data_IF_670908891185
#
_entry.id   IF_670908891185
#
_cell.length_a   1.000
_cell.length_b   1.000
_cell.length_c   1.000
_cell.angle_alpha   90.00
_cell.angle_beta   90.00
_cell.angle_gamma   90.00
#
_symmetry.space_group_name_H-M   'P 1'
#
loop_
_entity.id
_entity.type
_entity.pdbx_description
1 polymer ?
#
# COMPACT_ATOMS: atom_id res chain seq x y z
N UNK A 1 -85.60 -22.49 6.07
CA UNK A 1 -84.69 -20.98 6.19
C UNK A 1 -83.45 -21.40 5.10
N UNK A 2 -82.76 -20.52 3.99
CA UNK A 2 -81.92 -20.47 3.27
C UNK A 2 -80.76 -21.07 3.97
N UNK A 3 -79.85 -21.66 3.42
CA UNK A 3 -78.49 -22.25 3.85
C UNK A 3 -77.15 -21.22 4.09
N UNK A 4 -76.78 -20.69 5.10
CA UNK A 4 -75.51 -20.11 5.45
C UNK A 4 -74.87 -19.51 4.20
N UNK A 5 -74.41 -18.47 3.84
CA UNK A 5 -73.72 -18.40 2.85
C UNK A 5 -72.21 -19.08 3.61
N UNK A 6 -71.32 -19.72 2.81
CA UNK A 6 -69.53 -20.35 2.84
C UNK A 6 -68.98 -18.94 3.52
N UNK A 7 -67.82 -19.23 4.06
CA UNK A 7 -66.95 -18.34 5.23
C UNK A 7 -66.33 -17.69 4.02
N UNK A 8 -66.01 -16.35 3.76
CA UNK A 8 -64.82 -15.79 3.37
C UNK A 8 -63.50 -16.38 3.30
N UNK A 9 -62.72 -16.54 1.95
CA UNK A 9 -61.58 -16.90 1.90
C UNK A 9 -60.48 -16.31 2.86
N UNK A 10 -59.77 -16.85 3.49
CA UNK A 10 -58.92 -16.22 4.07
C UNK A 10 -57.86 -15.23 2.66
N UNK A 11 -57.19 -14.28 4.04
CA UNK A 11 -56.44 -12.73 3.01
C UNK A 11 -55.41 -13.61 3.08
N UNK A 12 -54.57 -13.29 1.74
CA UNK A 12 -53.26 -13.42 1.24
C UNK A 12 -52.06 -13.12 1.83
N UNK A 13 -51.05 -14.02 2.03
CA UNK A 13 -50.26 -13.48 3.37
C UNK A 13 -49.65 -12.34 2.93
N UNK A 14 -49.28 -11.39 3.69
CA UNK A 14 -48.61 -9.82 3.49
C UNK A 14 -47.37 -9.79 2.70
N UNK A 15 -47.20 -9.11 1.83
CA UNK A 15 -45.91 -8.90 1.21
C UNK A 15 -44.64 -9.65 2.08
N UNK A 16 -43.88 -9.60 1.22
CA UNK A 16 -42.26 -9.31 2.33
C UNK A 16 -41.72 -8.12 2.60
N UNK A 17 -41.35 -8.05 3.71
CA UNK A 17 -40.57 -6.11 4.04
C UNK A 17 -40.03 -5.89 2.74
N UNK A 18 -39.63 -5.11 2.41
CA UNK A 18 -39.13 -4.37 1.52
C UNK A 18 -37.35 -4.31 2.08
N UNK A 19 -36.40 -4.70 1.70
CA UNK A 19 -34.70 -4.39 2.05
C UNK A 19 -34.51 -3.05 2.55
N UNK A 20 -33.59 -3.51 3.88
CA UNK A 20 -33.34 -1.97 4.52
C UNK A 20 -32.43 -1.43 3.08
N UNK A 21 -32.83 -0.09 3.45
CA UNK A 21 -31.89 0.86 2.48
C UNK A 21 -30.62 0.64 2.31
N UNK A 22 -29.95 0.65 1.49
CA UNK A 22 -28.19 0.37 1.20
C UNK A 22 -27.89 1.40 2.74
N UNK A 23 -26.66 0.58 3.59
CA UNK A 23 -26.35 1.91 4.06
C UNK A 23 -25.30 2.58 3.55
N UNK A 24 -25.04 4.30 3.36
CA UNK A 24 -24.31 5.14 2.54
C UNK A 24 -22.97 5.52 3.04
N UNK A 25 -22.90 4.02 2.65
CA UNK A 25 -21.14 4.23 2.76
C UNK A 25 -20.47 5.54 2.38
N UNK A 26 -20.33 6.32 3.09
CA UNK A 26 -19.79 8.02 2.25
C UNK A 26 -18.39 7.17 1.95
N UNK A 27 -18.42 7.83 0.43
CA UNK A 27 -16.94 7.65 -0.43
C UNK A 27 -16.20 9.29 0.41
N UNK A 28 -15.01 8.90 1.52
CA UNK A 28 -13.81 9.92 1.05
C UNK A 28 -13.06 9.89 0.65
N UNK A 29 -13.02 11.30 -0.57
CA UNK A 29 -11.90 11.74 -1.18
C UNK A 29 -10.35 11.92 -0.64
N UNK A 30 -9.72 11.24 -0.37
CA UNK A 30 -8.27 11.43 0.22
C UNK A 30 -7.48 12.09 -0.92
N UNK A 31 -7.35 13.37 -0.87
CA UNK A 31 -6.24 13.89 -2.19
C UNK A 31 -5.11 14.37 -1.05
N UNK A 32 -4.05 14.20 -2.16
CA UNK A 32 -2.60 15.11 -1.72
C UNK A 32 -2.41 16.09 -2.61
N UNK A 33 -1.89 17.49 -2.12
CA UNK A 33 -2.40 18.88 -2.97
C UNK A 33 -0.72 19.10 -2.84
N UNK A 34 -0.27 19.68 -4.24
CA UNK A 34 1.08 20.68 -4.54
C UNK A 34 0.92 21.87 -4.67
N UNK A 35 1.85 22.74 -4.25
CA UNK A 35 1.94 23.83 -4.93
C UNK A 35 3.14 24.38 -5.24
N UNK A 36 3.56 24.91 -6.75
CA UNK A 36 4.75 25.16 -7.17
C UNK A 36 5.28 26.54 -7.11
N UNK A 37 6.08 27.30 -6.64
CA UNK A 37 6.71 28.21 -6.44
C UNK A 37 6.54 28.71 -7.97
N UNK A 38 5.62 30.35 -7.90
CA UNK A 38 5.35 31.39 -8.90
C UNK A 38 4.49 30.54 -9.78
N UNK A 39 3.48 29.69 -9.39
CA UNK A 39 1.78 29.14 -9.98
C UNK A 39 1.13 30.38 -8.95
N UNK A 40 0.36 30.78 -9.81
CA UNK A 40 -1.22 31.54 -9.39
C UNK A 40 -1.84 30.37 -8.60
N UNK A 41 -2.24 31.69 -7.58
CA UNK A 41 -2.37 30.81 -6.02
C UNK A 41 -2.97 29.74 -5.82
N UNK A 42 -3.50 28.76 -6.70
CA UNK A 42 -4.32 27.48 -6.46
C UNK A 42 -3.51 26.17 -6.63
N UNK A 43 -3.62 25.16 -5.40
CA UNK A 43 -3.38 24.15 -5.05
C UNK A 43 -3.65 22.91 -6.77
N UNK A 44 -3.08 22.21 -6.97
CA UNK A 44 -2.78 21.35 -7.70
C UNK A 44 -3.21 20.02 -6.87
N UNK A 45 -4.09 19.05 -7.02
CA UNK A 45 -4.26 17.63 -6.68
C UNK A 45 -3.91 16.92 -7.34
N UNK A 46 -2.68 15.37 -6.48
CA UNK A 46 -2.20 14.83 -7.61
C UNK A 46 -2.77 13.39 -7.43
N UNK A 47 -3.32 13.29 -6.51
CA UNK A 47 -4.59 11.98 -6.11
C UNK A 47 -5.47 12.18 -5.63
N UNK A 48 -6.71 11.13 -6.28
CA UNK A 48 -8.21 11.50 -5.84
C UNK A 48 -8.74 10.29 -5.76
N UNK A 49 -8.73 9.80 -4.95
CA UNK A 49 -9.27 8.23 -4.80
C UNK A 49 -10.57 7.86 -4.03
N UNK A 50 -11.89 7.54 -4.58
CA UNK A 50 -12.96 7.17 -4.63
C UNK A 50 -12.52 5.53 -3.83
N UNK A 51 -12.69 5.91 -2.61
CA UNK A 51 -12.33 4.26 -1.89
C UNK A 51 -13.97 4.23 -1.44
N UNK A 52 -14.64 2.82 -1.65
CA UNK A 52 -15.34 2.77 -0.72
C UNK A 52 -14.79 2.13 0.63
N UNK A 53 -14.75 2.81 1.94
CA UNK A 53 -15.12 2.22 2.94
C UNK A 53 -15.57 2.78 4.43
N UNK A 54 -16.45 2.41 5.11
CA UNK A 54 -16.72 2.83 6.62
C UNK A 54 -15.75 2.71 7.57
N UNK A 55 -15.64 3.78 8.73
CA UNK A 55 -14.68 3.53 9.52
C UNK A 55 -13.45 3.72 9.08
N UNK A 56 -12.88 5.26 8.45
CA UNK A 56 -11.14 5.44 8.42
C UNK A 56 -10.85 5.90 7.16
N UNK A 57 -10.59 6.62 6.32
CA UNK A 57 -10.22 6.67 5.23
C UNK A 57 -8.52 6.32 5.38
N UNK A 58 -7.91 4.94 4.71
CA UNK A 58 -6.55 4.94 4.75
C UNK A 58 -5.06 5.79 4.73
N UNK A 59 -5.60 7.23 4.99
CA UNK A 59 -4.83 7.65 5.79
C UNK A 59 -3.60 8.44 5.03
N UNK A 60 -4.20 8.60 3.50
CA UNK A 60 -2.83 9.13 2.30
C UNK A 60 -2.94 10.51 2.55
N UNK A 61 -1.54 10.88 2.40
CA UNK A 61 -0.83 12.21 2.93
C UNK A 61 -0.61 12.08 3.90
N UNK A 62 -0.68 11.56 5.29
CA UNK A 62 -0.67 11.53 6.62
C UNK A 62 1.32 12.11 6.95
N UNK A 63 1.88 11.73 5.50
CA UNK A 63 3.06 12.03 5.99
C UNK A 63 3.54 12.01 4.52
N UNK A 64 4.36 13.85 4.36
CA UNK A 64 5.00 13.98 2.63
C UNK A 64 6.17 14.49 2.65
N UNK A 65 6.90 13.94 1.71
CA UNK A 65 8.48 14.68 1.47
C UNK A 65 8.89 14.56 -0.08
N UNK A 66 10.05 15.31 -0.45
CA UNK A 66 9.94 15.71 -1.67
C UNK A 66 11.43 16.10 -1.89
N UNK A 67 12.14 15.33 -2.66
CA UNK A 67 13.26 15.42 -3.25
C UNK A 67 13.26 15.72 -4.65
N UNK A 68 13.48 16.67 -5.53
CA UNK A 68 13.80 16.69 -6.49
C UNK A 68 12.59 16.62 -7.06
N UNK A 69 12.33 16.05 -8.31
CA UNK A 69 11.19 15.41 -8.99
C UNK A 69 10.45 14.41 -8.53
N UNK A 70 10.62 13.83 -7.00
CA UNK A 70 10.21 12.70 -6.50
C UNK A 70 9.53 13.21 -5.37
N UNK A 71 8.37 12.95 -5.30
CA UNK A 71 7.44 13.22 -4.12
C UNK A 71 6.86 11.73 -3.10
N UNK A 72 6.95 11.29 -2.17
CA UNK A 72 6.84 10.34 -1.16
C UNK A 72 5.47 10.22 -0.53
N UNK A 73 4.26 10.01 -0.71
CA UNK A 73 3.45 9.94 0.69
C UNK A 73 3.04 8.22 1.16
N UNK A 74 3.07 8.96 2.79
CA UNK A 74 2.71 7.61 3.43
C UNK A 74 0.59 7.76 3.57
N UNK A 75 0.36 6.59 3.93
CA UNK A 75 -0.67 6.24 3.84
C UNK A 75 -0.68 5.10 4.99
N UNK A 76 -0.88 5.46 6.47
CA UNK A 76 -0.66 4.40 7.61
C UNK A 76 -1.62 3.60 7.57
N UNK A 77 -2.59 3.74 7.13
CA UNK A 77 -4.36 3.29 7.19
C UNK A 77 -4.53 2.71 6.23
N UNK A 78 -3.77 2.18 4.96
CA UNK A 78 -3.75 0.98 4.00
C UNK A 78 -3.97 -0.40 4.29
N UNK A 79 -5.00 -0.89 4.19
CA UNK A 79 -5.60 -2.33 4.90
C UNK A 79 -4.75 -3.53 3.64
N UNK A 80 -3.83 -3.29 2.98
CA UNK A 80 -3.76 -4.61 2.60
C UNK A 80 -2.35 -5.24 3.09
N UNK A 81 -2.49 -6.71 2.47
CA UNK A 81 -1.42 -7.92 3.69
C UNK A 81 -0.62 -7.67 2.16
N UNK A 82 -0.05 -6.91 1.07
CA UNK A 82 0.63 -7.48 0.38
C UNK A 82 2.04 -6.67 0.38
N UNK A 83 3.21 -7.82 -0.09
CA UNK A 83 4.24 -7.38 0.55
C UNK A 83 5.20 -7.03 -0.89
N UNK A 84 4.53 -6.24 -1.54
CA UNK A 84 5.28 -5.99 -3.22
C UNK A 84 5.08 -4.58 -3.08
N UNK A 85 6.55 -4.10 -4.11
CA UNK A 85 6.56 -2.90 -4.68
C UNK A 85 5.63 -3.16 -5.77
N UNK A 86 4.84 -2.11 -6.43
CA UNK A 86 4.03 -2.15 -7.75
C UNK A 86 3.41 -0.82 -8.05
N UNK A 87 3.28 -0.32 -9.32
CA UNK A 87 2.38 0.64 -9.55
C UNK A 87 1.33 1.06 -9.32
N UNK A 88 0.53 0.21 -9.11
CA UNK A 88 -0.64 -0.21 -8.43
C UNK A 88 -1.38 -0.67 -7.08
N UNK A 89 -2.04 0.12 -6.63
CA UNK A 89 -1.99 -0.25 -4.92
C UNK A 89 -2.86 -1.45 -5.55
N UNK A 90 -3.30 -2.76 -4.15
CA UNK A 90 -4.07 -3.65 -3.95
C UNK A 90 -5.48 -3.18 -3.57
N UNK A 91 -6.62 -4.02 -3.70
CA UNK A 91 -7.29 -3.44 -2.96
C UNK A 91 -7.92 -4.18 -2.10
N UNK A 92 -7.77 -5.36 -1.50
CA UNK A 92 -8.06 -6.06 -0.73
C UNK A 92 -7.46 -5.44 0.70
N UNK A 93 -8.16 -5.44 1.99
CA UNK A 93 -8.72 -4.75 3.31
C UNK A 93 -7.85 -5.88 4.08
N UNK A 94 -7.22 -7.11 4.01
CA UNK A 94 -6.79 -7.98 4.85
C UNK A 94 -6.33 -7.72 5.89
N UNK A 95 -5.34 -6.68 6.03
CA UNK A 95 -4.16 -6.23 7.31
C UNK A 95 -4.62 -4.71 7.31
N UNK A 96 -5.84 -4.59 7.51
CA UNK A 96 -6.01 -2.86 8.61
C UNK A 96 -4.66 -2.30 9.25
N UNK A 97 -4.53 -1.31 8.51
CA UNK A 97 -3.46 -0.11 9.45
C UNK A 97 -2.24 -1.05 9.14
N UNK A 98 -2.07 -1.31 8.31
CA UNK A 98 -0.37 -2.13 7.75
C UNK A 98 -0.21 -1.45 7.34
N UNK A 99 -0.39 0.04 6.39
CA UNK A 99 -0.10 1.03 5.84
C UNK A 99 1.20 0.69 4.25
N UNK A 100 1.21 2.23 3.57
CA UNK A 100 1.86 2.17 2.42
C UNK A 100 2.50 3.16 2.19
N UNK A 101 3.34 3.08 1.32
CA UNK A 101 4.07 4.24 0.78
C UNK A 101 4.01 4.63 -0.88
N UNK A 102 2.94 5.78 -1.40
CA UNK A 102 3.05 5.94 -2.70
C UNK A 102 4.69 6.66 -3.07
N UNK A 103 4.85 6.57 -3.83
CA UNK A 103 5.71 7.68 -4.66
C UNK A 103 5.39 7.41 -6.36
N UNK A 104 5.75 9.27 -6.45
CA UNK A 104 5.15 10.11 -7.35
C UNK A 104 5.83 11.10 -8.27
N UNK A 105 6.65 10.48 -9.47
CA UNK A 105 7.02 11.51 -9.95
C UNK A 105 6.51 12.06 -10.71
N UNK A 106 6.97 13.54 -10.81
CA UNK A 106 7.49 14.43 -11.59
C UNK A 106 7.26 14.20 -13.01
N UNK A 107 6.24 14.34 -13.82
CA UNK A 107 6.32 14.39 -15.73
C UNK A 107 5.79 15.88 -16.16
N UNK A 108 6.88 16.48 -16.41
CA UNK A 108 6.64 17.95 -16.99
C UNK A 108 5.61 18.46 -16.06
N UNK A 109 4.50 19.19 -15.91
CA UNK A 109 3.76 19.62 -14.94
C UNK A 109 2.65 19.04 -14.43
N UNK A 110 2.84 17.45 -14.40
CA UNK A 110 1.83 16.43 -13.98
C UNK A 110 2.80 15.93 -13.28
N UNK A 111 2.41 14.75 -12.49
CA UNK A 111 2.02 13.76 -11.14
C UNK A 111 1.80 12.86 -11.47
N UNK A 112 3.13 11.52 -11.72
CA UNK A 112 2.35 10.21 -11.90
C UNK A 112 3.12 9.40 -11.00
N UNK A 113 2.28 8.29 -10.60
CA UNK A 113 2.81 7.02 -9.36
C UNK A 113 3.46 6.51 -10.23
N UNK A 114 4.70 6.37 -9.57
CA UNK A 114 5.31 5.50 -9.82
C UNK A 114 5.50 3.91 -9.35
N UNK A 115 5.15 4.75 -7.71
CA UNK A 115 5.25 3.42 -7.52
C UNK A 115 4.38 3.31 -5.63
N UNK A 116 4.02 1.98 -5.52
CA UNK A 116 2.97 2.04 -4.09
C UNK A 116 3.84 0.54 -3.40
N UNK A 117 4.66 1.24 -2.39
CA UNK A 117 5.70 0.73 -1.79
C UNK A 117 5.07 0.11 -0.48
N UNK A 118 5.14 -1.24 -0.06
CA UNK A 118 4.67 -2.12 1.09
C UNK A 118 5.80 -2.64 2.06
N UNK A 119 5.52 -3.03 3.28
CA UNK A 119 6.09 -3.33 3.94
C UNK A 119 6.64 -5.21 3.53
N UNK A 120 7.92 -5.84 3.38
CA UNK A 120 7.89 -6.75 2.93
C UNK A 120 7.75 -7.91 4.11
N UNK A 121 7.29 -7.48 5.38
CA UNK A 121 6.01 -8.39 6.68
C UNK A 121 4.92 -7.66 7.17
N UNK A 122 4.50 -6.84 5.47
CA UNK A 122 3.12 -6.52 5.94
C UNK A 122 1.78 -7.03 6.58
N UNK A 123 1.50 -6.60 7.91
CA UNK A 123 1.30 -7.31 9.13
C UNK A 123 0.29 -5.81 9.61
N UNK A 124 -1.06 -6.76 10.03
CA UNK A 124 -1.73 -5.32 10.72
C UNK A 124 -1.60 -4.64 12.22
N UNK A 125 -1.80 -3.48 11.71
CA UNK A 125 -1.57 -1.95 12.59
C UNK A 125 -0.18 -2.38 12.61
N UNK A 126 0.85 -2.47 11.45
CA UNK A 126 2.35 -1.90 11.67
C UNK A 126 2.60 -0.58 11.08
N UNK A 127 1.67 0.49 10.73
CA UNK A 127 1.73 1.48 10.41
C UNK A 127 2.42 2.23 9.34
N UNK A 128 3.08 1.13 8.14
CA UNK A 128 4.08 1.73 7.45
C UNK A 128 3.59 2.69 6.94
N UNK A 129 4.39 3.73 6.56
CA UNK A 129 4.51 5.08 5.80
C UNK A 129 3.76 6.30 7.21
N UNK A 130 3.65 5.75 8.28
CA UNK A 130 3.39 6.82 9.73
C UNK A 130 4.82 7.66 9.30
N UNK A 131 5.53 7.70 9.02
CA UNK A 131 6.71 8.62 8.59
C UNK A 131 7.47 8.47 7.42
N UNK A 132 7.69 9.37 6.84
CA UNK A 132 8.65 9.03 5.62
C UNK A 132 9.64 10.36 5.22
N UNK A 133 10.56 9.95 5.31
CA UNK A 133 11.82 10.41 4.70
C UNK A 133 12.69 10.52 3.36
N UNK A 134 13.14 11.45 2.50
CA UNK A 134 13.48 11.04 0.91
C UNK A 134 14.56 12.18 0.97
N UNK A 135 15.72 10.85 0.62
CA UNK A 135 16.92 12.31 -0.24
C UNK A 135 17.62 11.30 -1.91
N UNK A 136 17.71 11.69 -2.70
CA UNK A 136 18.06 11.45 -4.02
C UNK A 136 17.15 10.67 -4.10
N UNK A 137 17.54 8.71 -4.17
CA UNK A 137 17.14 7.68 -4.54
C UNK A 137 16.48 6.94 -3.22
N UNK A 138 16.68 7.76 -2.27
CA UNK A 138 16.80 6.49 -1.38
C UNK A 138 15.37 7.38 -0.50
N UNK A 139 14.93 6.50 -0.08
CA UNK A 139 13.28 6.60 0.66
C UNK A 139 13.09 5.69 2.37
N UNK A 140 13.27 6.66 3.32
CA UNK A 140 13.21 6.21 4.91
C UNK A 140 11.66 6.03 5.31
N UNK A 141 11.14 5.09 5.70
CA UNK A 141 9.81 5.14 5.54
C UNK A 141 9.95 4.30 7.47
N UNK A 142 9.18 4.95 8.29
CA UNK A 142 9.01 4.47 9.41
C UNK A 142 7.63 3.57 9.47
N UNK A 143 7.41 2.62 10.54
CA UNK A 143 6.50 1.48 10.84
C UNK A 143 6.27 1.26 12.27
N UNK A 144 5.91 2.52 12.72
CA UNK A 144 5.95 2.23 14.35
C UNK A 144 5.33 1.25 15.73
N UNK A 145 4.24 0.89 14.83
CA UNK A 145 3.56 -0.64 15.32
C UNK A 145 3.70 -2.06 14.72
N UNK A 146 5.21 -1.92 14.06
CA UNK A 146 5.60 -3.31 13.02
C UNK A 146 6.40 -4.03 14.57
N UNK A 147 5.74 -5.10 14.77
CA UNK A 147 5.98 -6.07 16.02
C UNK A 147 6.78 -6.78 15.67
N UNK A 148 7.18 -7.41 14.64
CA UNK A 148 8.15 -8.51 13.97
C UNK A 148 9.68 -8.27 14.23
N UNK A 149 10.52 -9.27 14.63
CA UNK A 149 11.87 -9.61 14.68
C UNK A 149 12.28 -9.94 13.56
N UNK A 150 11.53 -9.47 12.02
CA UNK A 150 12.65 -9.61 10.99
C UNK A 150 13.12 -8.67 10.42
N UNK A 151 14.09 -8.45 10.54
CA UNK A 151 14.93 -7.49 9.65
C UNK A 151 15.44 -8.04 8.61
N UNK A 152 15.07 -6.96 7.24
CA UNK A 152 15.87 -7.39 5.53
C UNK A 152 17.36 -7.26 6.59
N UNK A 153 18.02 -8.13 5.94
CA UNK A 153 19.76 -8.29 5.94
C UNK A 153 19.89 -7.37 4.26
N UNK A 154 20.08 -5.97 5.10
CA UNK A 154 20.95 -5.45 3.22
C UNK A 154 22.27 -5.60 2.91
N UNK A 155 22.61 -7.16 2.43
CA UNK A 155 23.80 -7.37 2.10
C UNK A 155 24.10 -6.47 0.89
N UNK A 156 25.36 -5.63 1.22
CA UNK A 156 25.81 -4.79 0.35
C UNK A 156 26.83 -4.90 -0.98
N UNK A 157 25.82 -5.38 -2.31
CA UNK A 157 26.22 -6.64 -2.94
C UNK A 157 27.82 -6.43 -3.73
N UNK A 158 28.00 -8.06 -2.98
CA UNK A 158 29.18 -8.18 -3.58
C UNK A 158 29.30 -8.24 -4.94
N UNK A 159 30.36 -7.06 -5.09
CA UNK A 159 31.00 -7.19 -6.46
C UNK A 159 32.20 -8.08 -6.33
N UNK A 160 31.33 -8.87 -7.10
CA UNK A 160 32.59 -10.68 -7.36
C UNK A 160 33.21 -9.93 -8.44
N UNK A 161 34.70 -9.26 -8.09
CA UNK A 161 35.78 -9.38 -8.88
C UNK A 161 35.98 -10.68 -9.86
N UNK A 162 35.66 -10.94 -10.53
CA UNK A 162 36.20 -12.20 -10.74
C UNK A 162 37.53 -12.64 -10.79
N UNK A 163 38.05 -14.26 -10.05
CA UNK A 163 39.07 -14.61 -9.87
C UNK A 163 39.57 -15.12 -10.99
N UNK A 164 40.41 -14.93 -11.60
CA UNK A 164 40.74 -15.22 -12.99
C UNK A 164 40.46 -17.25 -12.96
N UNK A 165 40.39 -17.64 -13.61
CA UNK A 165 40.30 -19.29 -14.01
C UNK A 165 42.30 -19.18 -14.46
N UNK A 166 43.29 -19.47 -12.92
CA UNK A 166 44.35 -20.17 -13.69
C UNK A 166 44.59 -21.50 -13.31
N UNK A 167 44.02 -22.39 -13.87
CA UNK A 167 44.83 -23.87 -14.43
C UNK A 167 45.16 -24.84 -13.71
N UNK A 168 45.19 -25.91 -13.58
CA UNK A 168 45.36 -26.94 -13.18
C UNK A 168 47.22 -26.95 -13.10
N UNK A 169 48.00 -27.73 -12.02
CA UNK A 169 49.31 -28.02 -11.92
C UNK A 169 49.51 -29.06 -11.26
N UNK A 170 49.21 -30.33 -11.36
CA UNK A 170 49.71 -31.01 -10.44
C UNK A 170 51.54 -31.47 -10.81
N UNK A 171 52.30 -31.51 -9.65
CA UNK A 171 53.42 -32.01 -9.57
C UNK A 171 53.75 -32.74 -8.29
N UNK A 172 53.75 -34.08 -8.47
CA UNK A 172 54.37 -34.44 -6.79
C UNK A 172 55.82 -35.03 -7.08
N UNK A 173 56.27 -34.83 -6.01
CA UNK A 173 56.97 -35.18 -5.28
C UNK A 173 57.34 -35.40 -3.79
N UNK A 174 57.72 -36.70 -3.57
CA UNK A 174 58.31 -37.09 -2.06
C UNK A 174 59.24 -36.68 -1.32
N UNK A 175 58.76 -36.79 0.26
CA UNK A 175 59.83 -36.97 1.36
C UNK A 175 60.02 -38.28 1.85
N UNK A 176 61.25 -38.56 1.99
CA UNK A 176 61.58 -39.19 2.35
C UNK A 176 62.72 -39.03 4.07
N UNK A 177 61.96 -39.95 5.05
CA UNK A 177 63.12 -39.68 6.12
C UNK A 177 62.99 -39.53 7.64
N UNK A 178 62.09 -40.74 8.44
CA UNK A 178 63.09 -40.89 9.28
C UNK A 178 62.51 -42.66 9.42
#
# INVERSE_FOLDING_TARGET
SPPSPPPSPPSPPAPPSPPPPPSLIGTFDQKVYIKEAGSDRVWGGIDGRRYNHGEGGNALGYAVTLSGATLAVGAPGEGSCTSRITPFPATDQDCPDAGAVFVYQRELTTWAREAYIKAFNSARRSYFGAAVGIEGETIVVGAPGEASCEAISVEPGSGETGSGDAGSGDAGSGDAGS
#
